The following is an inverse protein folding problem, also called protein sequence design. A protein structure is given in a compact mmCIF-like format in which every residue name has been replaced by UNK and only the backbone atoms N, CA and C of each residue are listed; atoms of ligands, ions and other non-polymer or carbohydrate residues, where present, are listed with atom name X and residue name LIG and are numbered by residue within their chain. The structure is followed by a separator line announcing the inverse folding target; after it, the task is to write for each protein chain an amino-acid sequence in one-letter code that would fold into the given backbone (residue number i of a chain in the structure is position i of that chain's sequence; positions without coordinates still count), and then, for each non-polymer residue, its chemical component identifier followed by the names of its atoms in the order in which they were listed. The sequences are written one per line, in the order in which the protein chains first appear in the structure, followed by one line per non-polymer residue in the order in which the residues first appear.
data_IF_504133653097
#
_entry.id   IF_504133653097
#
_cell.length_a   1.000
_cell.length_b   1.000
_cell.length_c   1.000
_cell.angle_alpha   90.00
_cell.angle_beta   90.00
_cell.angle_gamma   90.00
#
_symmetry.space_group_name_H-M   'P 1'
#
loop_
_entity.id
_entity.type
_entity.pdbx_description
1 polymer ?
#
# COMPACT_ATOMS: atom_id res chain seq x y z
N UNK A 1 4.13 -15.91 8.43
CA UNK A 1 4.42 -15.18 7.64
C UNK A 1 4.45 -13.96 9.27
N UNK A 2 5.75 -12.89 8.79
CA UNK A 2 5.78 -11.23 9.51
C UNK A 2 5.21 -10.67 9.13
N UNK A 3 4.68 -9.95 10.02
CA UNK A 3 3.66 -9.21 10.14
C UNK A 3 3.56 -7.76 9.17
N UNK A 4 4.94 -7.56 8.77
CA UNK A 4 5.20 -6.53 7.33
C UNK A 4 4.43 -7.54 6.01
N UNK A 5 4.87 -8.82 5.81
CA UNK A 5 4.57 -9.25 4.80
C UNK A 5 2.88 -9.50 4.30
N UNK A 6 1.87 -9.42 5.62
CA UNK A 6 0.51 -9.61 5.86
C UNK A 6 0.07 -8.39 5.31
N UNK A 7 0.58 -7.44 5.99
CA UNK A 7 0.60 -5.98 5.99
C UNK A 7 0.53 -5.42 4.35
N UNK A 8 1.72 -6.19 3.62
CA UNK A 8 2.11 -5.87 2.57
C UNK A 8 0.78 -6.25 1.62
N UNK A 9 0.62 -7.50 1.24
CA UNK A 9 -0.56 -8.10 0.91
C UNK A 9 -1.84 -7.73 0.66
N UNK A 10 -2.12 -7.36 2.17
CA UNK A 10 -3.22 -6.84 2.69
C UNK A 10 -3.33 -5.46 1.93
N UNK A 11 -2.42 -4.62 1.68
CA UNK A 11 -2.12 -3.47 1.36
C UNK A 11 -2.49 -3.73 -0.37
N UNK A 12 -1.74 -4.66 -1.17
CA UNK A 12 -2.15 -4.54 -2.41
C UNK A 12 -3.11 -5.33 -2.76
N UNK A 13 -4.27 -6.03 -1.90
CA UNK A 13 -5.00 -6.46 -2.41
C UNK A 13 -6.25 -5.42 -2.35
N UNK A 14 -6.29 -4.55 -1.15
CA UNK A 14 -6.89 -3.32 -1.18
C UNK A 14 -7.24 -1.95 -2.27
N UNK A 15 -5.80 -2.21 -2.67
CA UNK A 15 -5.49 -1.10 -3.39
C UNK A 15 -5.56 -1.57 -5.02
N UNK A 16 -5.90 -2.95 -5.52
CA UNK A 16 -6.03 -3.54 -6.33
C UNK A 16 -8.00 -3.94 -6.49
N UNK A 17 -8.65 -3.76 -5.71
CA UNK A 17 -9.68 -4.23 -5.64
C UNK A 17 -10.87 -2.43 -5.67
N UNK A 18 -9.92 -1.78 -5.09
CA UNK A 18 -10.33 -0.34 -4.87
C UNK A 18 -10.28 0.30 -6.64
N UNK A 19 -9.03 -0.01 -7.57
CA UNK A 19 -8.88 0.33 -8.77
C UNK A 19 -10.05 0.03 -9.60
N UNK A 20 -10.25 -1.61 -9.13
CA UNK A 20 -11.29 -2.20 -9.97
C UNK A 20 -12.52 -1.73 -9.55
N UNK A 21 -12.86 -1.25 -8.47
CA UNK A 21 -14.24 -0.52 -8.38
C UNK A 21 -14.12 0.68 -8.34
N UNK A 22 -13.28 1.42 -8.73
CA UNK A 22 -13.12 2.81 -9.33
C UNK A 22 -13.14 2.83 -10.91
N UNK A 23 -12.54 2.25 -11.16
CA UNK A 23 -12.50 1.74 -12.86
C UNK A 23 -13.70 1.45 -13.43
N UNK A 24 -14.11 0.55 -12.43
CA UNK A 24 -15.90 -0.25 -13.13
C UNK A 24 -17.35 0.81 -12.82
N UNK A 25 -16.79 1.90 -11.84
CA UNK A 25 -17.85 3.03 -11.78
C UNK A 25 -17.77 3.96 -12.88
N UNK A 26 -16.43 4.57 -13.04
CA UNK A 26 -16.38 5.50 -14.03
C UNK A 26 -16.53 4.78 -15.34
N UNK A 27 -15.77 4.17 -16.11
CA UNK A 27 -15.79 3.24 -17.40
C UNK A 27 -16.87 2.31 -17.94
N UNK A 28 -17.70 1.83 -16.84
CA UNK A 28 -18.12 0.61 -17.06
C UNK A 28 -17.81 -0.13 -17.20
N UNK A 29 -16.78 -0.45 -17.32
CA UNK A 29 -15.97 -1.99 -17.52
C UNK A 29 -14.48 -1.75 -16.89
N UNK A 30 -14.15 -2.50 -15.99
CA UNK A 30 -12.55 -2.29 -15.50
C UNK A 30 -11.37 -2.17 -16.35
N UNK A 31 -10.67 -1.07 -16.21
CA UNK A 31 -9.31 -0.60 -17.30
C UNK A 31 -8.18 -1.43 -16.38
N UNK A 32 -8.25 -2.62 -16.68
CA UNK A 32 -7.09 -3.45 -16.19
C UNK A 32 -5.49 -2.70 -15.59
N UNK A 33 -5.10 -1.79 -16.69
CA UNK A 33 -4.37 -0.94 -16.58
C UNK A 33 -3.66 -0.38 -15.30
N UNK A 34 -5.25 0.10 -15.46
CA UNK A 34 -5.39 1.37 -13.70
C UNK A 34 -5.52 0.57 -12.53
N UNK A 35 -5.98 -1.18 -12.22
CA UNK A 35 -6.16 -1.54 -11.48
C UNK A 35 -5.18 -2.30 -11.26
N UNK A 36 -4.05 -2.81 -12.34
CA UNK A 36 -2.96 -3.30 -12.02
C UNK A 36 -1.83 -2.11 -11.65
N UNK A 37 -1.71 -0.91 -12.10
CA UNK A 37 -1.55 0.13 -11.79
C UNK A 37 -1.34 0.97 -10.02
N UNK A 38 -2.55 0.45 -9.79
CA UNK A 38 -3.96 0.87 -8.23
C UNK A 38 -2.50 -0.56 -7.46
N UNK A 39 -3.05 -1.32 -7.60
CA UNK A 39 -2.31 -3.06 -7.13
C UNK A 39 -0.41 -2.71 -6.55
N UNK A 40 -0.20 -2.52 -7.87
CA UNK A 40 1.44 -2.17 -7.95
C UNK A 40 1.78 -0.97 -6.80
N UNK A 41 0.87 0.11 -6.65
CA UNK A 41 1.29 1.21 -5.85
C UNK A 41 1.07 0.97 -4.81
N UNK A 42 -0.39 0.41 -3.84
CA UNK A 42 -0.60 -0.01 -3.15
C UNK A 42 0.63 -1.02 -2.21
N UNK A 43 1.22 -1.70 -2.96
CA UNK A 43 2.81 -3.33 -3.05
C UNK A 43 3.51 -1.96 -2.64
N UNK A 44 4.38 -1.15 -3.29
CA UNK A 44 5.38 -0.23 -3.32
C UNK A 44 5.22 -0.01 -2.14
N UNK A 45 3.77 1.38 -1.72
CA UNK A 45 3.62 2.16 -0.84
C UNK A 45 3.98 1.12 0.58
N UNK A 46 3.19 -0.03 0.80
CA UNK A 46 3.26 -0.82 1.79
C UNK A 46 4.69 -1.67 2.10
N UNK A 47 5.00 -1.95 1.16
CA UNK A 47 6.36 -2.91 0.88
C UNK A 47 7.57 -1.81 1.29
N UNK A 48 7.63 -0.24 1.03
CA UNK A 48 8.90 0.23 1.23
C UNK A 48 8.30 1.69 1.79
N UNK A 49 7.13 2.45 1.46
CA UNK A 49 6.66 3.72 2.33
C UNK A 49 6.85 3.20 3.76
N UNK A 50 5.48 2.70 4.37
CA UNK A 50 5.43 1.96 5.64
C UNK A 50 6.61 2.00 6.16
N UNK A 51 7.34 0.92 6.18
CA UNK A 51 9.08 0.51 6.58
C UNK A 51 9.25 1.40 7.01
N UNK A 52 9.64 2.17 6.05
CA UNK A 52 10.74 3.57 6.00
C UNK A 52 10.23 4.80 6.96
N UNK A 53 9.32 5.15 6.99
CA UNK A 53 8.31 5.72 7.99
C UNK A 53 8.28 5.30 9.24
N UNK A 54 8.11 4.07 9.06
CA UNK A 54 7.96 3.42 11.11
C UNK A 54 9.73 3.72 11.55
N UNK A 55 10.50 3.70 10.38
CA UNK A 55 12.03 3.23 11.29
C UNK A 55 12.47 4.84 11.30
N UNK A 56 12.01 5.99 10.34
CA UNK A 56 11.78 7.66 11.20
C UNK A 56 11.66 7.53 12.13
N UNK A 57 10.12 6.95 12.28
CA UNK A 57 9.49 7.61 14.11
C UNK A 57 9.85 6.57 14.46
N UNK A 58 11.04 5.12 14.74
CA UNK A 58 11.44 5.37 16.10
C UNK A 58 12.72 5.79 16.50
N UNK A 59 13.20 6.09 14.86
CA UNK A 59 14.59 6.80 15.47
C UNK A 59 14.06 8.71 16.31
N UNK A 60 13.08 9.03 15.54
CA UNK A 60 12.55 10.29 16.27
C UNK A 60 12.53 10.10 17.77
N UNK A 61 11.72 9.16 18.32
CA UNK A 61 11.49 8.74 19.46
C UNK A 61 12.62 8.27 20.46
N UNK A 62 13.68 7.92 20.15
CA UNK A 62 14.81 7.38 20.35
C UNK A 62 15.63 8.98 21.28
N UNK A 63 15.63 9.76 19.97
CA UNK A 63 16.17 11.11 20.66
C UNK A 63 15.24 12.51 21.34
N UNK A 64 14.29 11.77 21.61
CA UNK A 64 13.28 12.38 22.80
C UNK A 64 13.54 12.03 23.97
N UNK A 65 14.23 10.53 23.99
CA UNK A 65 14.43 10.21 25.52
C UNK A 65 15.92 10.15 25.80
N UNK A 66 16.73 10.99 25.63
CA UNK A 66 18.10 11.21 25.47
C UNK A 66 18.47 12.75 25.90
#
# INVERSE_FOLDING_TARGET
MTKRVKNTILGTLIFGVIGFVVTYILDGAPVWNLVIGQALGGFLLYAFILPTMETRNKRKKGDIYE
#
